data_IF_594612855569
#
_entry.id   IF_594612855569
#
_cell.length_a   1.000
_cell.length_b   1.000
_cell.length_c   1.000
_cell.angle_alpha   90.00
_cell.angle_beta   90.00
_cell.angle_gamma   90.00
#
_symmetry.space_group_name_H-M   'P 1'
#
loop_
_entity.id
_entity.type
_entity.pdbx_description
1 polymer ?
#
# COMPACT_ATOMS: atom_id res chain seq x y z
N UNK A 1 10.23 26.27 15.75
CA UNK A 1 10.43 24.80 15.78
C UNK A 1 9.22 24.16 16.09
N UNK A 2 9.01 24.17 17.34
CA UNK A 2 7.51 24.05 17.95
C UNK A 2 5.95 23.22 17.58
N UNK A 3 5.38 24.03 17.06
CA UNK A 3 4.38 24.49 16.44
C UNK A 3 4.69 24.22 14.75
N UNK A 4 5.40 24.19 14.33
CA UNK A 4 5.79 23.59 12.74
C UNK A 4 5.33 21.50 13.02
N UNK A 5 6.49 20.95 13.97
CA UNK A 5 5.88 19.52 14.17
C UNK A 5 4.81 19.20 14.44
N UNK A 6 3.86 20.03 15.49
CA UNK A 6 2.53 20.02 15.99
C UNK A 6 1.13 19.86 14.64
N UNK A 7 1.49 21.01 13.68
CA UNK A 7 0.74 21.25 12.41
C UNK A 7 0.74 19.86 11.74
N UNK A 8 2.37 19.11 11.44
CA UNK A 8 2.26 18.31 10.38
C UNK A 8 2.18 17.21 11.11
N UNK A 9 1.89 17.33 12.72
CA UNK A 9 1.52 15.49 13.29
C UNK A 9 -0.33 15.43 13.30
N UNK A 10 -0.22 17.01 13.13
CA UNK A 10 -2.15 17.15 12.89
C UNK A 10 -2.64 16.51 11.59
N UNK A 11 -1.59 17.05 10.52
CA UNK A 11 -1.79 16.64 9.05
C UNK A 11 -2.07 15.55 9.06
N UNK A 12 -0.78 14.72 9.34
CA UNK A 12 -0.42 13.00 9.67
C UNK A 12 -1.80 12.07 9.80
N UNK A 13 -2.80 12.75 10.72
CA UNK A 13 -4.02 12.31 10.80
C UNK A 13 -5.09 13.06 10.77
N UNK A 14 -5.11 13.66 9.33
CA UNK A 14 -6.03 14.51 8.95
C UNK A 14 -6.74 13.65 8.03
N UNK A 15 -8.02 13.82 7.86
CA UNK A 15 -8.31 13.11 6.81
C UNK A 15 -7.99 13.53 5.01
N UNK A 16 -7.21 14.60 5.12
CA UNK A 16 -6.41 15.00 3.79
C UNK A 16 -5.34 14.02 3.46
N UNK A 17 -5.08 13.92 4.34
CA UNK A 17 -3.75 12.78 4.30
C UNK A 17 -4.01 11.38 4.24
N UNK A 18 -3.46 10.16 3.37
CA UNK A 18 -3.53 8.73 3.39
C UNK A 18 -1.96 8.39 3.59
N UNK A 19 -2.10 7.70 4.24
CA UNK A 19 -0.48 6.50 4.38
C UNK A 19 -0.30 5.51 3.71
N UNK A 20 -0.27 4.78 3.12
CA UNK A 20 -0.06 3.88 1.92
C UNK A 20 1.30 3.06 2.30
N UNK A 21 1.09 1.66 3.20
CA UNK A 21 2.20 1.12 3.22
C UNK A 21 2.80 -0.36 2.22
N UNK A 22 3.99 -0.15 1.63
CA UNK A 22 4.44 -1.03 0.37
C UNK A 22 5.40 -2.01 1.03
N UNK A 23 5.08 -3.06 0.54
CA UNK A 23 6.04 -4.17 1.17
C UNK A 23 5.85 -5.34 -0.07
N UNK A 24 6.80 -6.02 -0.01
CA UNK A 24 6.85 -7.33 -0.85
C UNK A 24 6.62 -8.48 0.18
N UNK A 25 6.05 -9.79 -0.41
CA UNK A 25 5.53 -10.44 0.26
C UNK A 25 6.53 -11.54 0.95
N UNK A 26 7.59 -11.22 1.93
CA UNK A 26 8.68 -11.95 2.34
C UNK A 26 8.71 -11.22 3.92
N UNK A 27 9.00 -12.20 4.32
CA UNK A 27 9.44 -12.74 6.32
C UNK A 27 9.99 -10.74 6.64
N UNK A 28 11.01 -10.39 6.09
CA UNK A 28 11.51 -9.45 6.82
C UNK A 28 10.67 -8.23 6.60
N UNK A 29 10.30 -7.82 5.18
CA UNK A 29 9.33 -6.86 4.78
C UNK A 29 8.31 -6.77 5.56
N UNK A 30 7.48 -7.92 6.14
CA UNK A 30 6.59 -8.26 6.96
C UNK A 30 6.51 -7.86 8.25
N UNK A 31 8.08 -8.11 9.02
CA UNK A 31 8.03 -7.90 10.49
C UNK A 31 8.56 -6.46 10.22
N UNK A 32 9.26 -5.73 9.20
CA UNK A 32 9.25 -4.43 9.80
C UNK A 32 7.84 -3.80 9.36
N UNK A 33 6.72 -4.04 8.50
CA UNK A 33 5.82 -3.57 8.32
C UNK A 33 4.64 -3.62 9.70
N UNK A 34 4.98 -4.84 10.93
CA UNK A 34 4.21 -5.10 12.17
C UNK A 34 4.94 -3.90 12.64
N UNK A 35 6.04 -3.83 12.57
CA UNK A 35 6.84 -2.27 13.73
C UNK A 35 6.59 -1.22 12.92
N UNK A 36 6.01 -1.08 11.75
CA UNK A 36 5.87 0.59 11.37
C UNK A 36 4.24 0.60 11.90
N UNK A 37 3.57 -0.18 11.24
CA UNK A 37 1.68 -0.14 11.99
C UNK A 37 1.87 -0.02 13.40
N UNK A 38 2.44 -0.57 14.30
CA UNK A 38 2.41 -0.40 15.89
C UNK A 38 2.68 0.83 16.17
N UNK A 39 4.11 1.48 15.59
CA UNK A 39 4.66 2.80 15.72
C UNK A 39 3.55 3.88 14.84
N UNK A 40 2.79 3.19 14.11
CA UNK A 40 1.70 4.57 13.33
C UNK A 40 0.20 4.69 14.23
N UNK A 41 0.11 3.17 14.56
CA UNK A 41 -1.35 2.93 15.66
C UNK A 41 -0.60 3.80 17.10
N UNK A 42 0.22 4.06 17.81
CA UNK A 42 1.01 4.26 18.91
C UNK A 42 0.33 5.99 18.96
N UNK A 43 0.70 6.57 17.82
CA UNK A 43 0.74 7.96 17.46
C UNK A 43 -0.48 8.32 16.82
N UNK A 44 -1.92 7.28 16.59
CA UNK A 44 -2.93 7.47 15.97
C UNK A 44 -2.80 8.05 14.69
N UNK A 45 -1.47 7.68 14.05
CA UNK A 45 -1.50 8.14 12.28
C UNK A 45 -2.70 6.49 11.68
N UNK A 46 -3.24 6.85 11.20
CA UNK A 46 -4.31 6.14 10.35
C UNK A 46 -3.24 5.24 8.87
N UNK A 47 -3.30 4.16 9.28
CA UNK A 47 -2.72 3.19 7.67
C UNK A 47 -3.71 3.53 7.19
N UNK A 48 -4.23 3.85 5.73
CA UNK A 48 -5.03 3.82 4.60
C UNK A 48 -5.30 2.39 4.08
N UNK A 49 -3.82 2.02 3.15
CA UNK A 49 -3.79 0.90 2.41
C UNK A 49 -3.00 0.12 2.44
N UNK A 50 -2.45 -1.00 2.18
CA UNK A 50 -1.25 -1.76 1.87
C UNK A 50 -1.26 -2.02 0.30
N UNK A 51 -0.35 -1.94 -0.08
CA UNK A 51 0.59 -2.36 -1.49
C UNK A 51 1.39 -3.50 -0.86
N UNK A 52 0.58 -4.79 -1.36
CA UNK A 52 1.79 -6.26 -1.52
C UNK A 52 2.50 -6.05 -3.46
N UNK A 53 3.59 -5.70 -3.40
CA UNK A 53 4.52 -5.47 -4.67
C UNK A 53 4.71 -6.54 -4.64
N UNK A 54 5.38 -6.55 -6.14
CA UNK A 54 6.05 -7.70 -6.31
C UNK A 54 5.66 -9.21 -6.40
N UNK A 55 4.58 -9.56 -6.33
CA UNK A 55 4.11 -10.54 -5.59
C UNK A 55 4.45 -11.67 -6.98
N UNK A 56 5.18 -12.74 -6.92
CA UNK A 56 4.91 -13.99 -8.30
C UNK A 56 3.80 -14.65 -8.01
N UNK A 57 3.37 -14.66 -9.33
CA UNK A 57 1.94 -15.86 -9.98
C UNK A 57 2.94 -17.21 -9.38
N UNK A 58 1.79 -18.23 -9.76
CA UNK A 58 1.91 -19.23 -9.60
C UNK A 58 2.35 -20.15 -10.70
N UNK A 59 2.76 -19.31 -11.91
CA UNK A 59 3.46 -19.57 -12.62
C UNK A 59 5.31 -19.26 -12.45
N UNK A 60 5.75 -19.26 -11.42
CA UNK A 60 7.08 -18.95 -10.86
C UNK A 60 7.45 -20.16 -10.92
N UNK A 61 9.09 -20.25 -11.45
CA UNK A 61 9.76 -21.17 -11.57
C UNK A 61 9.75 -21.81 -10.12
N UNK A 62 10.31 -21.29 -9.55
CA UNK A 62 11.03 -21.70 -8.16
C UNK A 62 9.42 -21.92 -6.84
N UNK A 63 9.67 -22.97 -6.36
CA UNK A 63 8.11 -23.61 -6.05
C UNK A 63 8.61 -22.95 -4.21
N UNK A 64 9.82 -23.16 -4.39
CA UNK A 64 10.20 -22.97 -2.73
C UNK A 64 9.77 -21.54 -2.17
N UNK A 65 10.02 -20.63 -3.22
CA UNK A 65 10.09 -18.75 -3.07
C UNK A 65 8.19 -18.88 -2.86
N UNK A 66 7.33 -19.64 -4.00
CA UNK A 66 5.96 -19.41 -3.76
C UNK A 66 5.28 -20.08 -2.32
N UNK A 67 6.18 -21.25 -1.60
CA UNK A 67 5.60 -21.68 -0.82
C UNK A 67 5.79 -20.89 0.50
N UNK A 68 7.25 -19.87 0.34
CA UNK A 68 7.46 -19.05 1.72
C UNK A 68 6.37 -17.85 1.44
N UNK A 69 6.33 -17.29 0.32
CA UNK A 69 5.30 -16.56 -0.32
C UNK A 69 3.92 -16.31 0.58
N UNK A 70 3.47 -17.44 -0.33
CA UNK A 70 1.81 -18.03 0.39
C UNK A 70 1.48 -17.57 1.90
N UNK A 71 2.71 -18.69 2.43
CA UNK A 71 2.81 -18.15 3.96
C UNK A 71 2.55 -16.22 4.62
N UNK A 72 3.31 -15.99 3.76
CA UNK A 72 3.65 -14.32 3.77
C UNK A 72 2.02 -13.54 3.84
N UNK A 73 1.62 -14.07 2.85
CA UNK A 73 0.44 -13.51 1.89
C UNK A 73 -0.42 -13.45 2.84
N UNK A 74 -1.11 -15.22 3.48
CA UNK A 74 -1.68 -15.66 4.87
C UNK A 74 -1.77 -14.78 6.00
N UNK A 75 -0.69 -14.35 6.14
CA UNK A 75 -0.31 -13.48 7.47
C UNK A 75 -0.53 -12.23 7.09
N UNK A 76 -0.33 -11.52 6.18
CA UNK A 76 -0.67 -10.09 5.48
C UNK A 76 -1.88 -10.37 5.71
N UNK A 77 -3.22 -11.46 5.07
CA UNK A 77 -4.69 -11.14 4.72
C UNK A 77 -4.72 -11.00 6.23
N UNK A 78 -4.45 -12.25 7.01
CA UNK A 78 -5.19 -12.39 8.21
C UNK A 78 -4.79 -10.98 9.59
N UNK A 79 -3.59 -10.71 10.02
CA UNK A 79 -3.11 -9.85 10.43
C UNK A 79 -3.70 -8.04 10.11
N UNK A 80 -4.05 -7.86 8.61
CA UNK A 80 -4.30 -6.74 8.15
C UNK A 80 -5.23 -7.04 7.50
N UNK A 81 -6.29 -7.98 8.01
CA UNK A 81 -7.91 -8.22 7.53
C UNK A 81 -8.64 -6.41 7.28
N UNK A 82 -8.79 -6.09 8.15
CA UNK A 82 -9.43 -4.32 8.09
C UNK A 82 -8.61 -3.33 7.54
N UNK A 83 -7.17 -3.48 7.05
CA UNK A 83 -6.66 -2.62 6.02
C UNK A 83 -6.63 -3.15 4.32
N UNK A 84 -7.31 -2.07 3.81
CA UNK A 84 -7.53 -2.49 2.47
C UNK A 84 -6.32 -3.09 1.30
N UNK A 85 -6.19 -4.21 0.77
CA UNK A 85 -4.88 -4.68 0.23
C UNK A 85 -5.07 -4.32 -1.46
N UNK A 86 -3.89 -4.20 -2.26
CA UNK A 86 -3.42 -4.24 -3.24
C UNK A 86 -2.75 -5.03 -3.76
N UNK A 87 -2.73 -5.72 -4.73
CA UNK A 87 -1.93 -6.87 -5.37
C UNK A 87 -0.76 -6.25 -6.23
N UNK A 88 0.59 -6.13 -6.37
CA UNK A 88 1.12 -5.91 -7.88
C UNK A 88 2.03 -7.03 -8.00
N UNK A 89 2.01 -7.51 -9.02
CA UNK A 89 2.26 -8.85 -9.85
C UNK A 89 3.69 -8.07 -10.16
N UNK A 90 4.89 -9.13 -10.01
CA UNK A 90 6.19 -8.96 -10.26
C UNK A 90 6.00 -8.77 -12.03
N UNK A 91 6.61 -7.61 -12.64
CA UNK A 91 5.81 -7.08 -13.91
C UNK A 91 7.48 -7.80 -15.28
N UNK A 92 8.11 -8.60 -14.47
CA UNK A 92 9.41 -9.08 -15.43
C UNK A 92 10.67 -8.12 -15.35
N UNK A 93 10.48 -6.95 -15.31
CA UNK A 93 11.70 -5.97 -15.52
C UNK A 93 10.96 -5.04 -14.58
N UNK A 94 12.39 -4.02 -14.50
CA UNK A 94 12.79 -2.89 -13.94
C UNK A 94 11.39 -1.60 -13.97
N UNK A 95 10.56 -1.03 -13.43
CA UNK A 95 9.63 0.00 -13.51
C UNK A 95 10.12 1.40 -13.77
N UNK A 96 10.62 1.51 -15.00
CA UNK A 96 11.35 2.80 -15.22
C UNK A 96 10.92 3.56 -16.76
N UNK A 97 10.80 5.07 -16.37
CA UNK A 97 9.87 5.87 -17.77
C UNK A 97 8.79 5.70 -18.22
N UNK A 98 8.30 6.57 -18.64
CA UNK A 98 6.36 6.79 -18.26
C UNK A 98 5.73 5.58 -18.87
N UNK A 99 6.51 4.59 -19.83
CA UNK A 99 5.78 3.34 -20.57
C UNK A 99 5.41 2.16 -19.55
N UNK A 100 6.67 1.86 -18.59
CA UNK A 100 6.96 0.76 -17.95
C UNK A 100 5.85 1.77 -16.33
N UNK A 101 5.61 3.03 -15.86
CA UNK A 101 4.84 3.20 -14.82
C UNK A 101 3.26 3.14 -15.19
N UNK A 102 3.11 3.38 -16.71
CA UNK A 102 1.43 3.07 -17.03
C UNK A 102 1.05 1.89 -17.07
N UNK A 103 1.81 0.79 -16.81
CA UNK A 103 1.22 -0.57 -16.90
C UNK A 103 1.13 -0.58 -14.90
N UNK A 104 1.21 0.24 -14.15
CA UNK A 104 1.07 0.48 -12.76
C UNK A 104 -0.47 0.92 -12.51
N UNK A 105 -0.97 1.48 -13.97
CA UNK A 105 -2.30 2.47 -13.65
C UNK A 105 -3.42 1.56 -13.09
N UNK A 106 -3.75 0.37 -13.83
CA UNK A 106 -4.69 -0.13 -13.30
C UNK A 106 -4.42 -0.62 -11.47
N UNK A 107 -3.56 -0.87 -11.20
CA UNK A 107 -3.52 -1.26 -9.70
C UNK A 107 -3.69 0.43 -8.72
N UNK A 108 -3.19 1.51 -9.71
CA UNK A 108 -3.27 2.57 -8.85
C UNK A 108 -4.79 3.13 -8.58
N UNK A 109 -5.55 2.68 -9.51
CA UNK A 109 -6.61 3.16 -9.65
C UNK A 109 -7.72 2.63 -8.80
N UNK A 110 -7.18 0.88 -8.61
CA UNK A 110 -7.77 0.42 -7.24
C UNK A 110 -7.73 1.13 -6.21
N UNK A 111 -6.19 1.55 -5.93
CA UNK A 111 -6.04 2.38 -5.24
C UNK A 111 -6.67 3.50 -4.65
N UNK A 112 -7.09 4.63 -5.46
CA UNK A 112 -7.77 6.14 -5.63
C UNK A 112 -9.47 5.42 -5.68
N UNK A 113 -9.89 4.49 -5.97
CA UNK A 113 -11.26 4.61 -6.50
C UNK A 113 -12.24 5.32 -5.55
N UNK A 114 -12.40 5.52 -4.55
CA UNK A 114 -12.88 6.56 -3.35
C UNK A 114 -12.91 8.08 -3.59
N UNK A 115 -11.51 8.39 -4.51
CA UNK A 115 -11.48 9.60 -4.39
C UNK A 115 -11.77 10.37 -5.77
N UNK A 116 -11.65 9.49 -6.71
CA UNK A 116 -11.42 10.28 -8.37
C UNK A 116 -12.68 10.67 -8.38
N UNK A 117 -13.90 10.36 -7.78
CA UNK A 117 -15.54 10.29 -7.76
C UNK A 117 -16.13 11.89 -7.15
N UNK A 118 -15.34 11.90 -6.27
CA UNK A 118 -16.01 13.19 -5.14
C UNK A 118 -15.39 14.44 -6.10
N UNK A 119 -14.20 14.44 -6.75
CA UNK A 119 -13.83 15.90 -7.25
C UNK A 119 -14.45 16.13 -8.80
N UNK A 120 -14.50 14.98 -9.68
CA UNK A 120 -15.71 14.51 -10.88
C UNK A 120 -16.97 15.26 -10.39
N UNK A 121 -17.56 14.87 -9.37
CA UNK A 121 -19.23 15.76 -9.29
C UNK A 121 -18.64 17.00 -8.31
N UNK A 122 -18.07 17.51 -7.89
CA UNK A 122 -17.42 18.88 -7.24
C UNK A 122 -17.04 19.85 -8.79
N UNK A 123 -16.79 19.22 -9.83
CA UNK A 123 -16.43 20.24 -11.05
C UNK A 123 -17.29 20.48 -11.89
N UNK A 124 -18.67 19.38 -11.43
CA UNK A 124 -20.23 19.44 -12.33
C UNK A 124 -21.32 20.41 -11.36
N UNK A 125 -21.10 21.01 -10.30
CA UNK A 125 -21.64 21.96 -9.55
C UNK A 125 -20.98 22.96 -9.59
N UNK A 126 -20.33 24.00 -10.43
CA UNK A 126 -20.37 25.07 -10.58
C UNK A 126 -20.41 25.81 -12.15
#
# INVERSE_FOLDING_TARGET
MKRHFERIGCLLKSSQTKIILVLNPETPAFEETARTVKVLSYYKVPVSEMVINRFAEDSFLYKGYLNSQKKILEKIRTDYRSIPQIQIPFLGEEVKGDTQLTRLVPFMEQLFHETLFSESQKSQAR
#
